data_IF_644959045508
#
_entry.id   IF_644959045508
#
_cell.length_a   1.000
_cell.length_b   1.000
_cell.length_c   1.000
_cell.angle_alpha   90.00
_cell.angle_beta   90.00
_cell.angle_gamma   90.00
#
_symmetry.space_group_name_H-M   'P 1'
#
loop_
_entity.id
_entity.type
_entity.pdbx_description
1 polymer ?
#
# COMPACT_ATOMS: atom_id res chain seq x y z
N UNK A 1 45.03 1.89 1.52
CA UNK A 1 44.81 1.59 -0.29
C UNK A 1 43.07 1.49 -0.03
N UNK A 2 42.18 2.19 -0.42
CA UNK A 2 41.41 2.37 -0.49
C UNK A 2 40.78 1.35 -2.12
N UNK A 3 40.27 0.17 -1.85
CA UNK A 3 39.94 -0.73 -3.01
C UNK A 3 38.30 -0.04 -3.58
N UNK A 4 38.26 0.41 -4.66
CA UNK A 4 37.97 0.53 -5.85
C UNK A 4 35.79 -0.24 -5.17
N UNK A 5 35.27 0.43 -4.27
CA UNK A 5 33.84 -0.37 -4.18
C UNK A 5 33.24 -0.80 -5.86
N UNK A 6 33.67 -1.73 -6.14
CA UNK A 6 33.11 -2.58 -7.49
C UNK A 6 31.77 -3.37 -7.05
N UNK A 7 30.68 -2.75 -6.94
CA UNK A 7 29.29 -3.09 -6.73
C UNK A 7 29.46 -4.46 -7.24
N UNK A 8 28.76 -5.47 -6.30
CA UNK A 8 28.89 -7.05 -7.21
C UNK A 8 27.66 -7.01 -7.86
N UNK A 9 27.70 -7.72 -9.16
CA UNK A 9 26.84 -7.57 -10.39
C UNK A 9 25.87 -7.86 -10.15
N UNK A 10 25.59 -8.81 -8.68
CA UNK A 10 24.48 -9.22 -8.17
C UNK A 10 23.48 -7.81 -7.54
N UNK A 11 24.20 -6.55 -7.42
CA UNK A 11 23.62 -5.22 -6.71
C UNK A 11 23.77 -4.24 -7.64
N UNK A 12 22.82 -3.97 -8.55
CA UNK A 12 22.94 -2.82 -9.44
C UNK A 12 22.33 -1.88 -8.62
N UNK A 13 23.06 -0.43 -9.44
CA UNK A 13 22.37 0.50 -8.27
C UNK A 13 20.99 0.84 -8.60
N UNK A 14 20.36 0.75 -9.64
CA UNK A 14 19.05 0.44 -9.66
C UNK A 14 17.98 -0.33 -8.94
N UNK A 15 18.57 -1.44 -8.14
CA UNK A 15 17.56 -2.28 -7.42
C UNK A 15 16.80 -1.94 -6.53
N UNK A 16 16.88 -0.89 -5.75
CA UNK A 16 15.90 0.26 -5.02
C UNK A 16 14.85 0.22 -5.51
N UNK A 17 15.62 1.05 -7.02
CA UNK A 17 13.97 1.45 -7.56
C UNK A 17 12.64 0.68 -7.85
N UNK A 18 12.90 -0.59 -7.97
CA UNK A 18 12.34 -1.81 -8.18
C UNK A 18 11.35 -1.84 -6.74
N UNK A 19 11.85 -1.86 -5.55
CA UNK A 19 11.75 -2.15 -4.46
C UNK A 19 10.62 -0.58 -3.60
N UNK A 20 10.96 0.35 -4.00
CA UNK A 20 10.08 2.06 -3.82
C UNK A 20 8.83 1.80 -4.94
N UNK A 21 9.27 1.36 -6.16
CA UNK A 21 8.06 1.57 -7.01
C UNK A 21 7.08 -0.40 -6.31
N UNK A 22 7.02 -0.61 -5.81
CA UNK A 22 6.54 -1.93 -5.27
C UNK A 22 5.94 -1.32 -4.14
N UNK A 23 6.59 -0.59 -3.39
CA UNK A 23 5.79 -0.16 -1.99
C UNK A 23 4.92 1.24 -2.21
N UNK A 24 5.05 1.75 -3.22
CA UNK A 24 3.90 2.82 -4.04
C UNK A 24 2.71 2.61 -4.32
N UNK A 25 3.29 0.80 -5.37
CA UNK A 25 1.88 0.75 -6.01
C UNK A 25 1.38 -0.29 -4.86
N UNK A 26 1.96 -0.09 -3.76
CA UNK A 26 1.07 -1.50 -2.72
C UNK A 26 0.22 -0.37 -2.51
N UNK A 27 0.64 0.47 -1.93
CA UNK A 27 -0.35 1.71 -1.04
C UNK A 27 -1.47 2.40 -2.26
N UNK A 28 -0.93 2.91 -3.32
CA UNK A 28 -1.89 3.27 -4.06
C UNK A 28 -2.90 2.68 -4.86
N UNK A 29 -2.78 1.20 -5.30
CA UNK A 29 -3.93 0.42 -5.81
C UNK A 29 -4.83 -0.06 -4.45
N UNK A 30 -4.37 0.17 -3.40
CA UNK A 30 -5.10 -0.59 -2.06
C UNK A 30 -5.85 0.78 -1.66
N UNK A 31 -5.36 1.95 -1.78
CA UNK A 31 -6.25 2.65 -1.00
C UNK A 31 -7.23 3.85 -2.05
N UNK A 32 -6.66 3.32 -3.58
CA UNK A 32 -8.15 3.63 -4.67
C UNK A 32 -8.79 2.54 -4.65
N UNK A 33 -9.01 1.29 -3.83
CA UNK A 33 -9.70 0.29 -4.00
C UNK A 33 -10.75 1.02 -2.89
N UNK A 34 -10.26 1.14 -1.83
CA UNK A 34 -10.56 1.78 -0.68
C UNK A 34 -11.77 2.81 -1.06
N UNK A 35 -10.96 3.67 -1.34
CA UNK A 35 -11.86 5.14 -1.54
C UNK A 35 -12.90 4.65 -2.46
N UNK A 36 -12.58 4.10 -3.98
CA UNK A 36 -14.36 3.55 -4.62
C UNK A 36 -14.98 2.68 -3.78
N UNK A 37 -14.46 1.95 -3.42
CA UNK A 37 -15.39 1.20 -1.69
C UNK A 37 -16.16 2.07 -1.19
N UNK A 38 -15.59 2.88 -0.54
CA UNK A 38 -16.40 3.90 0.46
C UNK A 38 -17.05 4.89 -0.12
N UNK A 39 -16.58 5.21 -1.56
CA UNK A 39 -17.61 6.35 -2.44
C UNK A 39 -18.79 5.85 -2.17
N UNK A 40 -18.95 4.50 -3.17
CA UNK A 40 -19.91 3.83 -3.92
C UNK A 40 -21.64 3.73 -2.24
N UNK A 41 -20.30 3.17 -1.01
CA UNK A 41 -20.98 2.57 -0.54
C UNK A 41 -21.73 3.55 0.07
N UNK A 42 -20.96 4.62 0.36
CA UNK A 42 -21.19 6.42 1.11
C UNK A 42 -22.34 6.76 0.46
N UNK A 43 -22.21 6.86 -0.75
CA UNK A 43 -23.85 7.10 -1.62
C UNK A 43 -25.00 6.58 -1.04
N UNK A 44 -24.78 5.09 -0.96
CA UNK A 44 -26.18 4.31 -0.96
C UNK A 44 -26.23 4.87 0.40
N UNK A 45 -25.82 4.43 1.18
CA UNK A 45 -25.66 5.24 2.46
C UNK A 45 -26.64 6.48 2.92
N UNK A 46 -26.25 7.17 1.97
CA UNK A 46 -26.73 8.55 2.17
C UNK A 46 -28.01 8.76 1.60
N UNK A 47 -28.28 8.19 0.56
CA UNK A 47 -29.67 8.15 0.19
C UNK A 47 -30.63 7.05 0.90
N UNK A 48 -30.17 5.84 1.52
CA UNK A 48 -30.81 5.12 2.76
C UNK A 48 -31.43 5.72 3.80
N UNK A 49 -30.59 7.05 4.44
CA UNK A 49 -30.59 7.67 5.97
C UNK A 49 -31.54 8.33 5.47
N UNK A 50 -31.85 9.06 4.53
CA UNK A 50 -33.05 9.96 4.70
C UNK A 50 -34.18 9.00 4.55
N UNK A 51 -34.45 7.64 4.21
CA UNK A 51 -35.74 7.05 4.41
C UNK A 51 -35.72 6.34 5.05
N UNK A 52 -34.90 5.96 5.75
CA UNK A 52 -34.85 4.30 7.29
C UNK A 52 -33.12 5.06 7.61
N UNK A 53 -33.84 6.27 8.94
CA UNK A 53 -32.35 6.20 9.61
C UNK A 53 -32.18 5.40 10.45
N UNK A 54 -33.30 4.87 11.02
CA UNK A 54 -33.17 3.49 11.81
C UNK A 54 -31.66 2.46 11.22
N UNK A 55 -31.31 2.50 9.89
CA UNK A 55 -30.67 1.20 9.40
C UNK A 55 -28.80 1.86 9.21
N UNK A 56 -28.53 3.09 8.99
CA UNK A 56 -27.80 3.65 9.27
C UNK A 56 -26.76 2.78 9.84
N UNK A 57 -26.16 2.30 11.20
CA UNK A 57 -25.35 1.44 12.23
C UNK A 57 -25.18 0.69 11.52
N UNK A 58 -25.82 -0.52 10.94
CA UNK A 58 -26.20 -1.73 10.15
C UNK A 58 -25.58 -1.38 8.40
N UNK A 59 -25.38 -0.61 8.19
CA UNK A 59 -24.91 0.12 6.76
C UNK A 59 -24.04 0.21 6.52
N UNK A 60 -23.15 0.53 7.88
CA UNK A 60 -21.58 1.12 7.99
C UNK A 60 -20.65 -0.11 7.46
N UNK A 61 -21.06 -0.90 7.56
CA UNK A 61 -20.05 -2.02 7.43
C UNK A 61 -19.80 -2.47 6.27
N UNK A 62 -19.98 -2.40 5.12
CA UNK A 62 -19.48 -2.28 3.18
C UNK A 62 -18.37 -0.80 3.98
N UNK A 63 -18.50 -0.08 3.95
CA UNK A 63 -17.58 1.19 4.33
C UNK A 63 -15.93 0.60 5.54
N UNK A 64 -16.42 -0.34 6.36
CA UNK A 64 -15.44 -0.36 7.50
C UNK A 64 -14.50 -1.56 6.62
N UNK A 65 -15.12 -2.58 5.70
CA UNK A 65 -14.71 -3.61 5.02
C UNK A 65 -13.50 -2.84 3.95
N UNK A 66 -14.07 -1.77 3.32
CA UNK A 66 -13.53 -1.46 1.91
C UNK A 66 -12.37 -0.49 2.92
N UNK A 67 -12.25 -0.28 4.21
CA UNK A 67 -11.38 0.53 4.92
C UNK A 67 -10.37 -0.79 5.00
N UNK A 68 -10.33 -1.54 5.56
CA UNK A 68 -9.21 -2.88 5.73
C UNK A 68 -8.49 -2.90 4.32
N UNK A 69 -9.05 -3.08 3.75
CA UNK A 69 -8.44 -2.75 2.53
C UNK A 69 -7.24 -2.38 2.51
N UNK A 70 -7.23 -0.94 2.48
CA UNK A 70 -5.92 -0.04 2.78
C UNK A 70 -5.05 0.15 3.46
N UNK A 71 -5.80 -0.70 4.71
CA UNK A 71 -4.69 -1.09 5.81
C UNK A 71 -3.66 -2.06 5.47
N UNK A 72 -4.32 -3.30 4.69
CA UNK A 72 -3.05 -4.23 4.53
C UNK A 72 -2.62 -3.49 3.31
N UNK A 73 -2.62 -2.69 2.36
CA UNK A 73 -1.95 -2.33 1.13
C UNK A 73 -0.72 -1.25 2.01
N UNK A 74 -1.37 -0.23 3.23
CA UNK A 74 -0.05 0.18 4.34
C UNK A 74 0.73 -0.80 5.06
N UNK A 75 0.31 -1.64 5.61
CA UNK A 75 1.13 -3.13 6.25
C UNK A 75 2.35 -3.29 4.98
N UNK A 76 2.01 -3.84 3.63
CA UNK A 76 2.85 -4.42 2.96
C UNK A 76 3.52 -3.24 2.53
N UNK A 77 3.40 -1.99 2.53
CA UNK A 77 4.38 -0.97 2.25
C UNK A 77 5.74 -1.00 3.06
N UNK A 78 4.99 -0.50 4.32
CA UNK A 78 6.17 -0.56 5.34
C UNK A 78 7.30 -1.54 5.53
N UNK A 79 6.26 -2.92 5.34
CA UNK A 79 7.02 -4.39 5.36
C UNK A 79 8.36 -4.24 4.40
N UNK A 80 8.07 -3.42 2.90
CA UNK A 80 9.12 -3.35 2.03
C UNK A 80 9.76 -2.11 2.25
N UNK A 81 8.79 -1.14 3.21
CA UNK A 81 10.33 -0.04 3.36
C UNK A 81 11.19 -0.40 4.35
N UNK A 82 10.46 -1.00 5.58
CA UNK A 82 11.62 -1.22 6.58
C UNK A 82 13.00 -2.27 5.80
N UNK A 83 12.52 -3.02 4.86
CA UNK A 83 13.72 -3.94 4.43
C UNK A 83 14.59 -3.37 2.92
N UNK A 84 14.29 -1.72 2.49
CA UNK A 84 14.82 -1.41 2.10
C UNK A 84 16.20 -0.75 2.31
N UNK A 85 17.31 -1.00 1.69
CA UNK A 85 19.10 -0.57 2.39
C UNK A 85 19.29 0.30 1.59
N UNK A 86 20.47 0.79 1.30
CA UNK A 86 21.38 1.33 -0.05
C UNK A 86 22.17 0.22 -0.43
N UNK A 87 22.18 -0.05 -2.06
CA UNK A 87 22.98 -0.93 -2.66
C UNK A 87 24.57 -1.03 -2.08
N UNK A 88 24.94 -0.26 -1.35
CA UNK A 88 26.07 -0.63 -1.10
C UNK A 88 26.42 -0.68 0.26
N UNK A 89 25.05 -1.31 1.58
CA UNK A 89 24.76 -1.93 2.33
C UNK A 89 23.77 -2.89 2.59
N UNK A 90 24.01 -3.40 1.44
CA UNK A 90 23.72 -5.22 1.11
C UNK A 90 21.84 -5.04 0.30
N UNK A 91 21.73 -4.51 -0.22
CA UNK A 91 20.14 -4.68 -0.92
C UNK A 91 20.68 -5.18 -2.31
N UNK A 92 20.25 -6.47 -2.18
CA UNK A 92 19.99 -7.44 -3.50
C UNK A 92 18.92 -7.46 -4.27
N UNK A 93 18.96 -7.78 -5.38
CA UNK A 93 17.76 -7.45 -6.68
C UNK A 93 16.97 -9.16 -6.22
N UNK A 94 17.35 -10.18 -6.00
CA UNK A 94 17.32 -11.26 -5.95
C UNK A 94 17.17 -11.55 -4.48
N UNK A 95 16.05 -12.30 -3.83
CA UNK A 95 15.98 -12.93 -2.22
C UNK A 95 16.11 -13.90 -2.96
#
# INVERSE_FOLDING_TARGET
>A
MSSPAVLPEDRPIYGPFFGVMGAASAIIFSSLGAAYGTAKAGTGIAAMSVMRPELIMKSIIPVVMAGIIAIYGLVVAVLIAGGLSEPSAGYSLYK
#
